data_IF_871837490020
#
_entry.id   IF_871837490020
#
_cell.length_a   1.000
_cell.length_b   1.000
_cell.length_c   1.000
_cell.angle_alpha   90.00
_cell.angle_beta   90.00
_cell.angle_gamma   90.00
#
_symmetry.space_group_name_H-M   'P 1'
#
loop_
_entity.id
_entity.type
_entity.pdbx_description
1 polymer ?
#
# COMPACT_ATOMS: atom_id res chain seq x y z
N UNK A 1 5.07 -5.54 -10.67
CA UNK A 1 4.27 -4.46 -9.77
C UNK A 1 6.00 -3.54 -9.51
N UNK A 2 5.29 -1.98 -9.18
CA UNK A 2 6.11 -0.89 -8.92
C UNK A 2 5.76 -0.51 -7.34
N UNK A 3 6.56 0.31 -6.64
CA UNK A 3 6.10 1.01 -5.52
C UNK A 3 5.91 0.22 -4.08
N UNK A 4 6.14 -0.01 -2.85
CA UNK A 4 6.36 -0.08 -2.01
C UNK A 4 5.13 -1.38 -1.90
N UNK A 5 4.02 -1.18 -2.34
CA UNK A 5 2.54 -2.25 -2.20
C UNK A 5 2.80 -2.81 -3.48
N UNK A 6 3.34 -2.94 -4.35
CA UNK A 6 3.45 -3.43 -5.91
C UNK A 6 2.60 -3.57 -6.77
N UNK A 7 1.98 -2.11 -6.56
CA UNK A 7 0.64 -2.06 -7.69
C UNK A 7 1.23 -2.61 -8.81
N UNK A 8 0.14 -3.12 -9.67
CA UNK A 8 0.54 -4.25 -10.74
C UNK A 8 -1.02 -4.34 -11.33
N UNK A 9 -1.00 -4.42 -12.65
CA UNK A 9 -2.38 -4.42 -13.78
C UNK A 9 -2.67 -3.25 -13.86
N UNK A 10 -3.38 -2.67 -15.44
CA UNK A 10 -3.25 -1.60 -16.27
C UNK A 10 -4.41 -0.92 -15.03
N UNK A 11 -5.46 -1.54 -14.48
CA UNK A 11 -6.61 -0.57 -14.00
C UNK A 11 -5.98 -0.31 -12.67
N UNK A 12 -5.18 -0.94 -11.69
CA UNK A 12 -4.90 -0.03 -10.84
C UNK A 12 -3.62 0.75 -10.84
N UNK A 13 -3.25 1.03 -11.68
CA UNK A 13 -2.42 2.09 -12.63
C UNK A 13 -3.05 3.17 -13.21
N UNK A 14 -4.17 3.03 -13.37
CA UNK A 14 -5.63 3.99 -13.32
C UNK A 14 -5.89 4.87 -12.39
N UNK A 15 -6.02 3.77 -11.80
CA UNK A 15 -6.90 4.30 -10.55
C UNK A 15 -6.38 4.79 -9.91
N UNK A 16 -4.97 4.50 -9.39
CA UNK A 16 -3.93 4.90 -8.45
C UNK A 16 -3.96 6.39 -9.01
N UNK A 17 -3.73 6.49 -10.85
CA UNK A 17 -3.13 7.38 -10.88
C UNK A 17 -3.83 8.34 -10.69
N UNK A 18 -5.37 8.48 -10.98
CA UNK A 18 -6.30 9.16 -10.71
C UNK A 18 -6.50 9.79 -9.50
N UNK A 19 -6.15 8.93 -7.86
CA UNK A 19 -6.28 9.07 -6.79
C UNK A 19 -5.00 9.98 -6.61
N UNK A 20 -4.26 9.77 -6.99
CA UNK A 20 -2.65 10.94 -6.69
C UNK A 20 -2.34 11.96 -7.88
N UNK A 21 -3.20 11.73 -8.83
CA UNK A 21 -3.25 13.10 -9.66
C UNK A 21 -2.16 12.57 -11.18
N UNK A 22 -1.93 11.86 -11.27
CA UNK A 22 -0.46 11.41 -11.85
C UNK A 22 -0.70 10.32 -12.98
N UNK A 23 -0.21 10.73 -13.93
CA UNK A 23 -0.43 10.09 -15.52
C UNK A 23 0.57 8.44 -15.37
N UNK A 24 -0.66 7.70 -14.49
CA UNK A 24 0.33 6.17 -14.16
C UNK A 24 0.20 5.38 -15.19
N UNK A 25 -0.66 5.16 -16.17
CA UNK A 25 -0.86 4.87 -17.30
C UNK A 25 0.32 5.03 -18.51
N UNK A 26 0.52 6.31 -18.61
CA UNK A 26 1.36 6.36 -19.59
C UNK A 26 2.92 6.35 -18.90
N UNK A 27 2.98 6.90 -17.47
CA UNK A 27 4.54 6.79 -17.06
C UNK A 27 4.32 5.60 -16.07
N UNK A 28 4.46 4.65 -16.12
CA UNK A 28 4.30 3.34 -14.43
C UNK A 28 5.40 3.30 -14.28
N UNK A 29 6.44 3.70 -15.02
CA UNK A 29 8.47 4.39 -13.84
C UNK A 29 8.09 5.11 -12.93
N UNK A 30 7.47 6.19 -12.68
CA UNK A 30 6.77 7.18 -12.05
C UNK A 30 6.98 6.32 -10.46
N UNK A 31 6.30 5.29 -10.58
CA UNK A 31 6.33 4.56 -9.73
C UNK A 31 7.53 3.68 -8.36
N UNK A 32 8.44 3.84 -9.39
CA UNK A 32 10.02 3.68 -8.92
C UNK A 32 11.00 4.80 -8.23
N UNK A 33 10.21 5.80 -8.40
CA UNK A 33 10.34 6.49 -7.43
C UNK A 33 9.85 7.22 -5.98
N UNK A 34 10.73 7.71 -4.95
CA UNK A 34 9.77 7.37 -3.51
C UNK A 34 9.20 8.22 -3.38
N UNK A 35 8.78 9.92 -4.30
CA UNK A 35 7.66 10.58 -3.81
C UNK A 35 6.42 9.43 -3.98
N UNK A 36 6.33 9.19 -5.56
CA UNK A 36 5.51 8.22 -6.32
C UNK A 36 5.16 7.07 -5.51
N UNK A 37 6.08 6.33 -5.41
CA UNK A 37 5.94 4.76 -4.58
C UNK A 37 5.48 5.13 -2.95
N UNK A 38 6.06 6.42 -2.05
CA UNK A 38 5.36 6.29 -0.80
C UNK A 38 3.62 7.08 -1.65
N UNK A 39 3.35 7.73 -2.25
CA UNK A 39 1.83 8.44 -2.27
C UNK A 39 1.01 7.21 -2.74
N UNK A 40 1.43 6.52 -3.38
CA UNK A 40 0.99 5.07 -4.04
C UNK A 40 0.39 4.15 -3.37
N UNK A 41 1.16 3.82 -2.41
CA UNK A 41 1.23 2.79 -0.91
C UNK A 41 0.35 3.85 -0.14
N UNK A 42 0.04 4.33 -0.14
CA UNK A 42 -0.61 5.60 1.28
C UNK A 42 -2.00 5.95 0.73
N UNK A 43 -2.26 6.13 -1.08
CA UNK A 43 -3.21 5.98 -1.36
C UNK A 43 -4.18 4.62 -1.47
N UNK A 44 -3.22 3.92 -1.48
CA UNK A 44 -3.74 2.12 -1.60
C UNK A 44 -4.51 1.27 -0.14
N UNK A 45 -3.92 2.10 0.81
CA UNK A 45 -3.82 1.70 1.92
C UNK A 45 -5.50 2.57 2.64
N UNK A 46 -5.10 3.65 2.23
CA UNK A 46 -6.50 4.91 2.42
C UNK A 46 -7.99 4.03 1.45
N UNK A 47 -7.53 4.11 0.69
CA UNK A 47 -8.61 3.65 -0.47
C UNK A 47 -9.58 1.89 -0.79
N UNK A 48 -8.46 0.91 -0.48
CA UNK A 48 -8.73 -0.30 -0.01
C UNK A 48 -9.62 -0.92 1.40
N UNK A 49 -9.37 0.31 2.29
CA UNK A 49 -10.28 0.33 3.60
C UNK A 49 -9.40 -0.53 4.80
N UNK A 50 -8.05 -0.25 4.70
CA UNK A 50 -7.30 -0.65 6.03
C UNK A 50 -7.46 0.28 7.19
N UNK A 51 -7.51 1.63 6.82
CA UNK A 51 -8.06 2.64 7.91
C UNK A 51 -9.35 1.96 8.59
N UNK A 52 -10.11 0.89 8.59
CA UNK A 52 -11.31 0.58 9.08
C UNK A 52 -11.10 -0.42 9.96
N UNK A 53 -9.81 -1.14 9.85
CA UNK A 53 -9.19 -2.06 10.85
C UNK A 53 -8.15 -1.73 11.32
N UNK A 54 -8.22 -0.69 12.31
CA UNK A 54 -6.88 0.06 12.70
C UNK A 54 -6.23 -0.97 13.62
N UNK A 55 -5.11 -1.72 13.85
CA UNK A 55 -4.45 -2.49 14.63
C UNK A 55 -5.12 -3.87 14.18
N UNK A 56 -5.94 -4.37 13.67
CA UNK A 56 -6.33 -5.70 13.53
C UNK A 56 -5.25 -6.29 11.76
N UNK A 57 -3.85 -6.71 12.49
CA UNK A 57 -2.57 -6.76 11.41
C UNK A 57 -3.56 -8.20 10.33
N UNK A 58 -4.44 -9.12 11.26
CA UNK A 58 -4.73 -9.97 9.93
C UNK A 58 -5.80 -9.83 8.76
N UNK A 59 -6.46 -8.35 9.06
CA UNK A 59 -7.43 -8.17 8.29
C UNK A 59 -6.76 -7.07 7.03
N UNK A 60 -5.80 -6.07 7.94
CA UNK A 60 -4.68 -5.56 6.98
C UNK A 60 -4.27 -6.22 6.36
N UNK A 61 -3.33 -7.46 6.96
CA UNK A 61 -2.16 -7.76 6.08
C UNK A 61 -3.11 -9.09 4.66
N UNK A 62 -4.42 -9.16 4.82
CA UNK A 62 -5.40 -10.05 3.93
C UNK A 62 -5.35 -8.78 2.60
N UNK A 63 -5.97 -7.51 3.24
CA UNK A 63 -6.75 -6.66 2.37
C UNK A 63 -5.27 -6.09 1.24
N UNK A 64 -3.94 -5.79 1.68
CA UNK A 64 -2.81 -5.33 1.40
C UNK A 64 -2.34 -7.09 0.06
N UNK A 65 -2.50 -8.10 0.42
CA UNK A 65 -1.73 -9.43 0.44
C UNK A 65 -2.55 -10.38 -0.01
N UNK A 66 -4.03 -10.36 -0.24
CA UNK A 66 -4.62 -11.33 -0.50
C UNK A 66 -4.46 -12.83 0.24
N UNK A 67 -3.65 -12.89 1.47
CA UNK A 67 -3.56 -13.66 2.19
C UNK A 67 -2.41 -13.32 3.45
N UNK A 68 -2.37 -14.58 4.36
CA UNK A 68 -1.72 -14.25 5.12
C UNK A 68 -0.07 -14.73 4.98
N UNK A 69 0.55 -14.22 3.98
CA UNK A 69 1.80 -14.54 3.51
C UNK A 69 2.37 -12.92 4.51
N UNK A 70 3.65 -13.83 5.36
CA UNK A 70 4.64 -13.14 6.13
C UNK A 70 4.05 -12.52 7.76
N UNK A 71 2.70 -12.33 7.69
CA UNK A 71 2.00 -11.35 8.95
C UNK A 71 2.93 -12.07 10.15
N UNK A 72 3.87 -12.50 10.33
CA UNK A 72 4.67 -12.73 11.75
C UNK A 72 5.89 -11.41 11.74
N UNK A 73 6.28 -11.08 10.05
CA UNK A 73 7.47 -10.06 10.27
C UNK A 73 6.18 -8.82 10.36
N UNK A 74 4.91 -8.96 9.56
CA UNK A 74 4.38 -7.81 9.69
C UNK A 74 3.74 -7.43 11.35
N UNK A 75 3.13 -8.00 11.83
CA UNK A 75 3.10 -8.05 13.23
C UNK A 75 4.10 -7.64 13.79
N UNK A 76 5.53 -8.14 13.96
CA UNK A 76 6.52 -7.04 14.77
C UNK A 76 6.80 -6.24 14.52
N UNK A 77 6.84 -5.80 12.92
CA UNK A 77 7.39 -4.32 12.51
C UNK A 77 6.05 -3.59 13.00
N UNK A 78 5.06 -3.94 12.86
CA UNK A 78 3.84 -2.98 13.36
C UNK A 78 4.11 -2.50 14.98
N UNK A 79 4.19 -3.60 15.92
CA UNK A 79 4.39 -3.52 17.29
C UNK A 79 5.53 -2.82 17.81
N UNK A 80 6.50 -2.77 16.99
CA UNK A 80 7.79 -2.39 16.66
C UNK A 80 7.45 -0.53 16.11
N UNK A 81 6.56 -0.16 15.46
CA UNK A 81 5.91 1.13 15.01
C UNK A 81 5.12 1.55 15.77
N UNK A 82 4.66 0.58 16.38
CA UNK A 82 3.12 1.56 17.47
C UNK A 82 3.94 1.91 18.84
N UNK A 83 5.06 0.95 19.39
CA UNK A 83 5.61 1.09 20.39
C UNK A 83 6.31 2.86 20.75
N UNK A 84 6.65 2.93 19.42
CA UNK A 84 7.29 4.82 19.77
C UNK A 84 6.68 5.75 18.80
N UNK A 85 4.92 5.82 18.57
CA UNK A 85 4.23 6.52 17.79
C UNK A 85 2.98 6.61 18.73
N UNK A 86 2.79 5.92 19.59
CA UNK A 86 1.85 5.71 20.81
C UNK A 86 2.30 6.64 22.58
#
# INVERSE_FOLDING_TARGET
GRGLIQITGLNNYRDCGNGIKTELVAHPDLLEQDTYAARSAAWFFATKGCLKYSGDMVRVTQIINGGQNGIGDRRERFEKAKSVLV
#
